data_IF_060743708623
#
_entry.id   IF_060743708623
#
_cell.length_a   1.000
_cell.length_b   1.000
_cell.length_c   1.000
_cell.angle_alpha   90.00
_cell.angle_beta   90.00
_cell.angle_gamma   90.00
#
_symmetry.space_group_name_H-M   'P 1'
#
loop_
_entity.id
_entity.type
_entity.pdbx_description
1 polymer ?
#
# COMPACT_ATOMS: atom_id res chain seq x y z
N UNK A 1 -8.99 6.08 0.80
CA UNK A 1 -9.84 5.61 1.01
C UNK A 1 -10.68 6.50 0.32
N UNK A 2 -12.05 6.64 -0.13
CA UNK A 2 -12.90 6.82 -0.79
C UNK A 2 -14.32 7.16 0.24
N UNK A 3 -15.05 8.27 0.61
CA UNK A 3 -15.78 7.99 1.09
C UNK A 3 -17.33 6.76 1.20
N UNK A 4 -17.41 6.56 0.36
CA UNK A 4 -18.33 5.92 -0.16
C UNK A 4 -17.99 4.45 0.48
N UNK A 5 -16.58 3.75 0.11
CA UNK A 5 -15.82 2.79 0.90
C UNK A 5 -15.73 2.93 2.48
N UNK A 6 -15.61 3.89 3.05
CA UNK A 6 -15.85 3.93 4.46
C UNK A 6 -16.96 3.58 4.97
N UNK A 7 -18.02 4.16 4.45
CA UNK A 7 -19.34 3.95 4.85
C UNK A 7 -20.12 2.64 5.02
N UNK A 8 -19.41 2.14 3.45
CA UNK A 8 -19.96 0.46 3.04
C UNK A 8 -19.10 0.10 3.83
N UNK A 9 -17.70 0.01 4.89
CA UNK A 9 -17.18 -0.61 5.46
C UNK A 9 -17.66 -0.62 6.93
N UNK A 10 -17.90 0.87 7.65
CA UNK A 10 -18.24 0.98 8.83
C UNK A 10 -20.03 -0.49 8.66
N UNK A 11 -20.42 0.40 7.87
CA UNK A 11 -22.29 -0.31 7.87
C UNK A 11 -22.26 -1.95 7.60
N UNK A 12 -20.87 -2.23 7.28
CA UNK A 12 -20.33 -3.96 7.55
C UNK A 12 -20.24 -4.82 8.74
N UNK A 13 -19.38 -3.63 9.46
CA UNK A 13 -19.22 -4.26 10.61
C UNK A 13 -19.67 -3.92 12.07
N UNK A 14 -20.37 -2.25 12.01
CA UNK A 14 -21.78 -2.13 12.92
C UNK A 14 -23.07 -2.00 12.12
N UNK A 15 -23.68 -2.60 13.15
CA UNK A 15 -25.54 -2.59 13.11
C UNK A 15 -25.66 -1.53 13.59
N UNK A 16 -27.12 -1.01 13.48
CA UNK A 16 -28.13 0.06 14.33
C UNK A 16 -27.17 1.40 13.84
N UNK A 17 -26.66 1.69 12.84
CA UNK A 17 -26.04 2.66 12.51
C UNK A 17 -27.04 3.89 11.55
N UNK A 18 -27.35 5.47 12.38
CA UNK A 18 -27.85 6.13 11.01
C UNK A 18 -26.93 6.87 10.56
N UNK A 19 -27.14 7.76 9.65
CA UNK A 19 -27.06 8.69 8.89
C UNK A 19 -25.86 9.26 10.14
N UNK A 20 -25.96 9.98 11.01
CA UNK A 20 -25.58 11.19 12.17
C UNK A 20 -24.26 9.79 12.46
N UNK A 21 -24.32 8.65 12.85
CA UNK A 21 -23.09 7.86 13.43
C UNK A 21 -22.06 8.25 12.17
N UNK A 22 -22.53 7.36 10.49
CA UNK A 22 -21.87 7.79 10.12
C UNK A 22 -21.17 8.88 9.44
N UNK A 23 -21.63 10.11 9.56
CA UNK A 23 -21.08 11.84 9.40
C UNK A 23 -20.03 11.20 10.44
N UNK A 24 -20.27 11.45 11.90
CA UNK A 24 -19.39 11.44 12.94
C UNK A 24 -18.15 10.58 12.68
N UNK A 25 -18.15 9.19 12.36
CA UNK A 25 -16.92 8.63 12.12
C UNK A 25 -16.22 8.70 11.17
N UNK A 26 -16.55 8.92 9.79
CA UNK A 26 -15.67 9.86 9.05
C UNK A 26 -15.29 11.05 9.02
N UNK A 27 -16.19 11.73 9.70
CA UNK A 27 -15.06 13.44 10.07
C UNK A 27 -14.32 12.75 11.30
N UNK A 28 -14.68 11.85 11.78
CA UNK A 28 -13.10 11.71 12.85
C UNK A 28 -12.19 11.11 11.86
N UNK A 29 -11.82 10.44 10.73
CA UNK A 29 -11.24 10.07 9.56
C UNK A 29 -10.46 11.07 9.08
N UNK A 30 -10.97 12.51 9.06
CA UNK A 30 -10.11 13.22 8.61
C UNK A 30 -10.98 14.51 8.26
N UNK A 31 -10.93 15.58 7.93
CA UNK A 31 -11.33 17.02 7.49
C UNK A 31 -12.33 16.71 5.99
N UNK A 32 -13.46 15.94 6.32
CA UNK A 32 -14.40 15.51 5.17
C UNK A 32 -15.25 16.62 5.67
N UNK A 33 -15.89 17.36 4.42
CA UNK A 33 -17.03 18.44 4.33
C UNK A 33 -18.41 17.42 4.91
N UNK A 34 -19.16 17.92 5.27
CA UNK A 34 -20.38 17.14 5.55
C UNK A 34 -21.14 17.39 4.62
N UNK A 35 -21.07 17.96 3.46
CA UNK A 35 -21.81 18.16 2.42
C UNK A 35 -20.91 16.90 1.30
N UNK A 36 -19.83 16.84 1.28
CA UNK A 36 -19.19 15.55 0.57
C UNK A 36 -19.81 14.02 1.40
N UNK A 37 -20.10 14.01 2.59
CA UNK A 37 -20.37 12.34 3.32
C UNK A 37 -22.15 12.77 2.70
N UNK A 38 -22.56 13.38 3.13
CA UNK A 38 -24.16 13.56 2.36
C UNK A 38 -24.24 13.17 1.24
N UNK A 39 -23.34 13.66 0.63
CA UNK A 39 -23.53 12.89 -0.98
C UNK A 39 -23.23 11.55 -1.59
N UNK A 40 -22.15 11.27 -0.67
CA UNK A 40 -21.48 10.02 -0.36
C UNK A 40 -22.57 8.99 -0.19
N UNK A 41 -23.28 9.74 1.10
CA UNK A 41 -24.41 8.39 1.51
C UNK A 41 -25.88 8.37 0.47
N UNK A 42 -26.41 9.51 -0.02
CA UNK A 42 -27.09 9.32 -1.19
C UNK A 42 -26.35 8.85 -2.51
N UNK A 43 -25.46 8.80 -3.08
CA UNK A 43 -25.25 7.59 -3.68
C UNK A 43 -25.22 6.42 -3.62
N UNK A 44 -24.69 6.23 -2.49
CA UNK A 44 -25.05 4.98 -1.88
C UNK A 44 -26.54 4.05 -2.09
N UNK A 45 -27.44 5.03 -1.57
CA UNK A 45 -29.00 4.83 -1.83
C UNK A 45 -29.26 4.87 -3.38
N UNK A 46 -29.03 5.26 -4.14
CA UNK A 46 -29.23 5.13 -5.37
C UNK A 46 -28.60 4.56 -5.93
N UNK A 47 -27.36 3.87 -6.10
CA UNK A 47 -27.26 2.57 -6.42
C UNK A 47 -27.24 1.38 -5.52
N UNK A 48 -28.79 1.34 -4.60
CA UNK A 48 -29.29 0.20 -3.82
C UNK A 48 -27.86 0.00 -3.23
N UNK A 49 -27.03 0.52 -2.80
CA UNK A 49 -26.10 -0.31 -2.04
C UNK A 49 -25.96 -0.32 -0.69
N UNK A 50 -27.17 0.41 -0.49
CA UNK A 50 -28.01 0.56 1.68
C UNK A 50 -29.26 1.06 1.63
N UNK A 51 -30.10 0.66 2.77
CA UNK A 51 -31.37 1.09 2.30
C UNK A 51 -31.23 1.73 4.01
N UNK A 52 -32.49 2.26 4.53
CA UNK A 52 -32.83 2.60 5.62
C UNK A 52 -33.90 1.86 5.76
N UNK A 53 -33.81 1.43 7.09
CA UNK A 53 -34.81 0.50 8.03
C UNK A 53 -35.26 0.71 9.56
N UNK A 54 -36.10 0.80 10.13
CA UNK A 54 -36.46 1.47 11.45
C UNK A 54 -35.60 2.35 11.98
N UNK A 55 -35.57 3.17 10.70
CA UNK A 55 -33.97 4.97 11.00
C UNK A 55 -32.95 4.15 11.26
N UNK A 56 -32.87 3.24 11.04
CA UNK A 56 -31.24 2.45 10.63
C UNK A 56 -30.46 2.37 9.23
N UNK A 57 -29.19 2.72 8.98
CA UNK A 57 -29.06 2.38 7.46
C UNK A 57 -28.11 0.69 8.02
N UNK A 58 -28.73 -0.04 6.19
CA UNK A 58 -28.71 -1.36 6.57
C UNK A 58 -27.58 -1.65 5.06
N UNK A 59 -26.53 -2.23 4.88
CA UNK A 59 -25.54 -2.72 3.67
C UNK A 59 -26.70 -3.76 3.50
N UNK A 60 -27.07 -4.00 2.32
CA UNK A 60 -27.49 -4.79 1.05
C UNK A 60 -26.10 -5.26 0.55
N UNK A 61 -27.16 -7.07 0.55
CA UNK A 61 -26.36 -8.18 0.21
C UNK A 61 -24.86 -7.97 -1.02
N UNK A 62 -25.97 -7.38 -2.21
CA UNK A 62 -24.87 -6.88 -3.74
C UNK A 62 -23.54 -5.77 -2.80
N UNK A 63 -23.71 -5.15 -2.11
CA UNK A 63 -22.99 -4.03 -2.00
C UNK A 63 -21.77 -5.01 -0.76
N UNK A 64 -22.39 -5.67 -0.22
CA UNK A 64 -21.02 -6.89 0.60
C UNK A 64 -19.98 -7.61 -0.26
N UNK A 65 -20.15 -7.61 -1.73
CA UNK A 65 -18.98 -8.41 -2.80
C UNK A 65 -18.58 -7.14 -3.38
N UNK A 66 -18.64 -6.11 -3.25
CA UNK A 66 -17.96 -4.87 -3.77
C UNK A 66 -16.91 -4.58 -2.96
N UNK A 67 -16.77 -5.11 -1.32
CA UNK A 67 -16.02 -5.04 -0.36
C UNK A 67 -14.55 -5.91 -0.67
N UNK A 68 -13.40 -5.10 -0.34
CA UNK A 68 -12.84 -5.61 -0.67
C UNK A 68 -12.22 -6.79 0.35
N UNK A 69 -11.64 -8.10 -0.17
CA UNK A 69 -10.96 -9.23 0.66
C UNK A 69 -10.08 -9.01 1.66
N UNK A 70 -9.71 -9.69 2.43
CA UNK A 70 -8.65 -9.43 3.84
C UNK A 70 -7.23 -9.73 2.51
N UNK A 71 -6.17 -8.40 3.11
CA UNK A 71 -5.02 -8.61 2.60
C UNK A 71 -4.46 -9.15 3.46
N UNK A 72 -3.58 -10.09 2.60
CA UNK A 72 -2.72 -10.63 3.21
C UNK A 72 -1.50 -9.80 4.00
N UNK A 73 -0.92 -10.36 4.96
CA UNK A 73 0.18 -9.63 5.91
C UNK A 73 1.11 -9.70 5.42
N UNK A 74 2.38 -8.39 4.97
CA UNK A 74 3.30 -8.40 4.34
C UNK A 74 4.70 -8.06 5.25
N UNK A 75 5.40 -8.31 5.65
CA UNK A 75 6.79 -8.46 6.16
C UNK A 75 7.42 -7.13 5.86
N UNK A 76 7.49 -6.82 6.97
CA UNK A 76 9.41 -6.09 6.65
C UNK A 76 10.46 -6.58 6.54
N UNK A 77 11.27 -5.93 5.62
CA UNK A 77 12.26 -6.86 4.90
C UNK A 77 13.55 -5.82 5.91
N UNK A 78 13.69 -6.48 6.75
CA UNK A 78 15.16 -5.12 7.62
C UNK A 78 16.26 -6.42 7.38
N UNK A 79 16.65 -7.07 5.96
CA UNK A 79 17.86 -7.81 6.11
C UNK A 79 19.20 -6.80 6.11
N UNK A 80 20.33 -6.97 6.72
CA UNK A 80 21.69 -6.49 6.28
C UNK A 80 21.55 -6.81 4.89
N UNK A 81 22.82 -5.38 4.43
CA UNK A 81 23.03 -5.43 3.20
C UNK A 81 23.95 -6.75 2.63
N UNK A 82 24.13 -7.28 2.15
CA UNK A 82 25.01 -8.69 1.82
C UNK A 82 25.61 -8.12 0.56
N UNK A 83 26.10 -6.87 0.49
CA UNK A 83 26.66 -6.48 -0.59
C UNK A 83 26.79 -7.32 -2.40
N UNK A 84 25.92 -8.09 -1.93
CA UNK A 84 25.58 -8.91 -3.54
C UNK A 84 24.41 -8.09 -4.53
N UNK A 85 24.52 -8.23 -5.76
CA UNK A 85 23.52 -7.74 -6.56
C UNK A 85 23.02 -8.47 -7.72
N UNK A 86 22.13 -8.00 -8.26
CA UNK A 86 21.42 -8.99 -9.26
C UNK A 86 21.55 -7.32 -10.10
N UNK A 87 22.32 -8.42 -11.38
CA UNK A 87 21.66 -7.40 -12.91
C UNK A 87 20.92 -8.61 -13.74
N UNK A 88 20.10 -7.79 -14.67
CA UNK A 88 19.55 -8.25 -15.59
C UNK A 88 19.73 -7.24 -16.68
N UNK A 89 20.00 -7.63 -18.05
CA UNK A 89 20.45 -7.11 -19.16
C UNK A 89 20.00 -7.58 -20.36
N UNK A 90 19.06 -7.17 -21.35
CA UNK A 90 18.29 -7.18 -22.24
C UNK A 90 18.69 -6.90 -23.82
N UNK A 91 18.86 -7.71 -24.92
CA UNK A 91 18.86 -7.08 -26.56
C UNK A 91 17.53 -7.53 -26.99
N UNK A 92 16.31 -6.65 -26.57
CA UNK A 92 15.07 -7.15 -27.36
C UNK A 92 14.65 -6.03 -28.62
N UNK A 93 14.59 -6.40 -29.42
CA UNK A 93 14.19 -5.80 -30.62
C UNK A 93 12.67 -5.00 -30.53
N UNK A 94 13.22 -3.84 -31.01
CA UNK A 94 11.97 -2.87 -31.18
C UNK A 94 10.60 -3.66 -31.93
N UNK A 95 10.68 -4.36 -32.27
CA UNK A 95 9.74 -5.30 -33.34
C UNK A 95 9.14 -6.25 -32.03
N UNK A 96 9.85 -6.75 -31.11
CA UNK A 96 9.48 -7.32 -30.00
C UNK A 96 9.17 -6.12 -28.49
N UNK A 97 8.18 -5.40 -28.99
CA UNK A 97 8.59 -4.22 -27.72
C UNK A 97 7.37 -4.78 -26.92
N UNK A 98 6.42 -5.31 -27.15
CA UNK A 98 5.35 -6.07 -25.78
C UNK A 98 5.82 -6.98 -24.76
N UNK A 99 7.16 -8.12 -25.58
CA UNK A 99 8.00 -8.74 -24.75
C UNK A 99 8.69 -7.37 -23.89
N UNK A 100 9.46 -6.90 -23.85
CA UNK A 100 10.37 -6.15 -23.63
C UNK A 100 9.81 -5.14 -22.13
N UNK A 101 8.01 -4.61 -22.67
CA UNK A 101 7.25 -4.09 -21.66
C UNK A 101 6.44 -5.09 -20.47
N UNK A 102 6.67 -6.01 -20.67
CA UNK A 102 6.43 -6.89 -20.03
C UNK A 102 7.37 -7.40 -19.09
N UNK A 103 8.56 -7.94 -19.72
CA UNK A 103 9.72 -8.41 -18.96
C UNK A 103 9.63 -6.94 -17.69
N UNK A 104 9.78 -5.88 -18.20
CA UNK A 104 10.14 -4.50 -17.34
C UNK A 104 9.26 -4.36 -16.27
N UNK A 105 8.29 -4.77 -16.88
CA UNK A 105 7.09 -4.58 -15.60
C UNK A 105 6.84 -5.76 -14.31
N UNK A 106 7.81 -6.93 -14.89
CA UNK A 106 8.37 -7.93 -14.30
C UNK A 106 9.05 -7.77 -13.30
N UNK A 107 10.32 -7.43 -13.98
CA UNK A 107 11.41 -6.68 -13.23
C UNK A 107 11.03 -5.74 -12.02
N UNK A 108 9.94 -4.74 -12.62
CA UNK A 108 9.71 -4.24 -11.28
C UNK A 108 9.03 -4.63 -10.01
N UNK A 109 7.82 -5.37 -10.52
CA UNK A 109 7.08 -5.69 -9.49
C UNK A 109 8.09 -7.24 -8.38
N UNK A 110 9.39 -7.43 -9.29
CA UNK A 110 10.56 -8.29 -8.21
C UNK A 110 11.18 -7.41 -7.40
N UNK A 111 11.03 -6.14 -7.43
CA UNK A 111 11.92 -5.33 -6.84
C UNK A 111 13.00 -4.40 -7.40
N UNK A 112 13.44 -4.90 -9.03
CA UNK A 112 14.55 -4.38 -9.68
C UNK A 112 14.41 -2.88 -10.18
N UNK A 113 15.84 -1.74 -10.06
CA UNK A 113 15.21 -0.75 -10.42
C UNK A 113 16.07 -0.58 -11.82
N UNK A 114 15.41 0.21 -13.00
CA UNK A 114 15.62 0.45 -14.08
C UNK A 114 16.91 1.63 -13.85
N UNK A 115 18.26 1.02 -14.12
CA UNK A 115 19.48 1.74 -14.12
C UNK A 115 19.53 2.60 -15.54
N UNK A 116 19.14 1.91 -16.94
CA UNK A 116 19.38 1.98 -18.03
C UNK A 116 18.28 1.49 -18.77
N UNK A 117 17.70 1.93 -20.29
CA UNK A 117 16.43 1.39 -20.69
C UNK A 117 16.78 -0.33 -20.75
N UNK A 118 17.65 -0.71 -21.19
CA UNK A 118 17.97 -2.36 -20.98
C UNK A 118 18.81 -3.06 -19.79
N UNK A 119 18.90 -2.22 -18.48
CA UNK A 119 19.65 -2.65 -17.54
C UNK A 119 19.09 -2.12 -16.29
N UNK A 120 19.16 -3.32 -15.46
CA UNK A 120 18.00 -3.51 -14.27
C UNK A 120 19.32 -4.43 -13.07
N UNK A 121 18.98 -3.74 -11.86
CA UNK A 121 19.50 -3.90 -10.82
C UNK A 121 18.55 -4.19 -9.84
N UNK A 122 18.72 -5.39 -8.87
CA UNK A 122 18.35 -5.42 -7.46
C UNK A 122 19.95 -5.45 -6.63
N UNK A 123 19.51 -4.57 -5.47
CA UNK A 123 20.68 -5.28 -4.20
C UNK A 123 20.38 -6.65 -3.07
N UNK A 124 19.69 -7.30 -4.41
CA UNK A 124 19.74 -9.11 -3.95
C UNK A 124 20.16 -9.93 -4.33
N UNK A 125 20.33 -11.10 -3.77
CA UNK A 125 21.14 -12.63 -4.48
C UNK A 125 19.56 -12.99 -5.24
N UNK A 126 19.46 -13.17 -6.04
CA UNK A 126 17.72 -13.37 -6.93
C UNK A 126 18.21 -13.88 -8.17
N UNK A 127 19.25 -14.61 -8.51
CA UNK A 127 19.70 -14.82 -9.75
C UNK A 127 19.10 -15.50 -10.21
N UNK A 128 18.80 -17.30 -9.12
CA UNK A 128 18.49 -18.17 -9.54
C UNK A 128 16.74 -17.87 -9.79
N UNK A 129 15.76 -16.94 -9.11
CA UNK A 129 14.99 -16.56 -9.37
C UNK A 129 14.42 -16.23 -10.51
N UNK A 130 15.07 -15.20 -11.03
CA UNK A 130 15.33 -14.60 -12.53
C UNK A 130 15.29 -15.56 -13.21
N UNK A 131 16.54 -16.68 -13.34
CA UNK A 131 16.56 -17.47 -14.38
C UNK A 131 15.94 -18.70 -14.73
N UNK A 132 15.06 -18.61 -13.79
CA UNK A 132 14.00 -19.75 -13.42
C UNK A 132 12.83 -18.83 -14.75
N UNK A 133 12.56 -17.24 -14.35
CA UNK A 133 11.36 -17.01 -14.74
C UNK A 133 11.75 -16.83 -16.64
N UNK A 134 13.43 -16.38 -16.96
CA UNK A 134 13.44 -16.35 -17.86
C UNK A 134 13.60 -17.69 -18.84
N UNK A 135 13.39 -18.51 -18.37
CA UNK A 135 13.65 -19.91 -18.97
C UNK A 135 12.18 -20.09 -19.42
N UNK A 136 11.52 -20.04 -18.10
CA UNK A 136 10.16 -20.35 -18.48
C UNK A 136 9.21 -19.09 -19.82
N UNK A 137 9.59 -18.03 -19.88
CA UNK A 137 9.37 -17.42 -21.00
C UNK A 137 10.13 -17.67 -22.17
N UNK A 138 11.26 -18.31 -21.96
CA UNK A 138 11.98 -18.66 -22.93
C UNK A 138 12.66 -17.58 -23.62
N UNK A 139 13.13 -16.65 -22.83
CA UNK A 139 13.92 -15.01 -23.28
C UNK A 139 15.86 -15.72 -22.97
N UNK A 140 16.03 -16.61 -23.05
CA UNK A 140 17.51 -17.24 -22.56
C UNK A 140 18.14 -16.30 -23.86
N UNK A 141 18.20 -16.47 -24.38
CA UNK A 141 19.29 -16.00 -25.86
C UNK A 141 19.21 -14.32 -25.51
N UNK A 142 18.10 -14.22 -25.16
CA UNK A 142 17.94 -12.32 -25.23
C UNK A 142 18.27 -11.78 -23.84
N UNK A 143 18.18 -12.31 -22.89
CA UNK A 143 18.43 -11.77 -21.56
C UNK A 143 19.46 -12.63 -21.15
N UNK A 144 20.31 -11.53 -19.97
CA UNK A 144 21.44 -11.90 -19.22
C UNK A 144 21.17 -11.24 -18.05
N UNK A 145 21.65 -12.45 -16.94
CA UNK A 145 21.28 -12.26 -15.41
C UNK A 145 22.94 -12.69 -14.91
N UNK A 146 23.18 -11.63 -14.43
CA UNK A 146 24.91 -11.07 -13.63
C UNK A 146 24.56 -11.16 -12.31
N UNK A 147 25.20 -11.88 -11.48
CA UNK A 147 25.86 -11.38 -10.43
C UNK A 147 27.06 -10.95 -9.81
N UNK A 148 26.94 -9.94 -9.16
CA UNK A 148 27.82 -9.01 -8.72
C UNK A 148 28.27 -8.38 -7.46
N UNK A 149 29.21 -7.81 -7.28
CA UNK A 149 29.69 -6.94 -6.21
C UNK A 149 30.09 -6.01 -6.80
N UNK A 150 29.04 -4.71 -6.33
CA UNK A 150 28.94 -3.47 -6.90
C UNK A 150 30.01 -2.49 -6.40
N UNK A 151 31.16 -2.01 -7.19
CA UNK A 151 31.89 -0.99 -6.39
C UNK A 151 31.88 -0.20 -7.37
N UNK A 152 30.65 0.74 -7.02
CA UNK A 152 30.32 1.57 -7.91
C UNK A 152 30.60 2.76 -6.48
N UNK A 153 31.21 4.21 -7.59
CA UNK A 153 31.52 5.53 -6.81
C UNK A 153 30.19 5.86 -6.34
N UNK A 154 29.91 6.62 -5.44
CA UNK A 154 28.21 6.76 -4.60
C UNK A 154 27.43 5.98 -4.99
N UNK A 155 27.40 4.53 -4.47
CA UNK A 155 26.92 3.53 -4.76
C UNK A 155 25.27 3.98 -4.00
N UNK A 156 25.44 4.71 -2.97
CA UNK A 156 24.06 5.31 -2.18
C UNK A 156 23.06 5.95 -3.29
N UNK A 157 24.14 7.27 -3.62
CA UNK A 157 23.75 8.02 -4.45
C UNK A 157 22.74 7.84 -5.67
N UNK A 158 23.55 6.43 -6.25
CA UNK A 158 23.02 5.75 -7.57
C UNK A 158 21.63 5.38 -7.20
N UNK A 159 21.67 4.07 -6.04
CA UNK A 159 20.23 4.00 -5.31
C UNK A 159 18.98 4.40 -5.61
N UNK A 160 19.55 5.66 -4.78
CA UNK A 160 18.57 6.76 -4.49
C UNK A 160 18.20 7.14 -5.84
N UNK A 161 18.41 7.54 -6.61
CA UNK A 161 18.13 8.16 -7.85
C UNK A 161 17.46 6.99 -8.99
N UNK A 162 18.41 5.62 -8.88
CA UNK A 162 17.29 4.28 -9.61
C UNK A 162 15.84 4.39 -9.25
N UNK A 163 15.73 4.17 -7.44
CA UNK A 163 14.25 4.14 -6.90
C UNK A 163 13.89 5.22 -6.39
N UNK A 164 14.25 6.44 -6.88
CA UNK A 164 13.74 7.67 -6.34
C UNK A 164 13.35 7.65 -4.86
N UNK A 165 14.19 7.52 -3.79
CA UNK A 165 14.02 7.36 -2.53
C UNK A 165 13.74 8.40 -1.66
N UNK A 166 14.18 9.35 -2.24
CA UNK A 166 13.75 10.83 -1.17
C UNK A 166 12.17 11.00 -1.99
N UNK A 167 11.59 10.76 -2.61
CA UNK A 167 10.16 10.97 -3.25
C UNK A 167 9.22 9.79 -2.37
N UNK A 168 9.86 8.35 -1.89
CA UNK A 168 9.21 7.39 -1.75
C UNK A 168 9.70 7.65 -0.01
N UNK A 169 10.42 8.20 0.61
CA UNK A 169 10.64 8.47 1.95
C UNK A 169 9.59 9.51 2.54
N UNK A 170 9.14 10.69 1.63
CA UNK A 170 8.13 11.59 1.87
C UNK A 170 6.75 11.42 1.90
N UNK A 171 6.06 10.46 0.71
CA UNK A 171 5.00 9.43 0.94
C UNK A 171 4.93 8.07 2.32
N UNK A 172 6.02 8.02 2.50
CA UNK A 172 6.27 7.36 3.97
C UNK A 172 5.79 8.19 5.00
N UNK A 173 6.78 9.65 4.68
CA UNK A 173 6.76 10.47 5.69
C UNK A 173 5.20 11.06 5.80
N UNK A 174 4.57 11.40 4.76
CA UNK A 174 3.10 12.11 4.83
C UNK A 174 2.41 10.71 5.09
N UNK A 175 2.52 9.96 4.88
CA UNK A 175 0.89 8.60 5.62
C UNK A 175 1.46 8.38 7.10
N UNK A 176 3.23 8.54 7.84
CA UNK A 176 3.07 8.44 9.19
C UNK A 176 2.63 9.81 9.97
N UNK A 177 2.54 10.97 9.15
CA UNK A 177 2.32 12.23 9.68
C UNK A 177 0.64 12.16 9.81
N UNK A 178 -0.16 11.91 8.79
CA UNK A 178 -1.78 11.61 8.55
C UNK A 178 -2.41 10.64 9.42
N UNK A 179 -1.42 9.71 9.91
CA UNK A 179 -2.20 8.77 10.60
C UNK A 179 -1.87 8.78 11.98
N UNK A 180 -0.93 9.39 12.11
CA UNK A 180 -0.71 9.70 13.45
C UNK A 180 -1.86 10.89 14.09
N UNK A 181 -2.06 11.92 13.20
CA UNK A 181 -3.14 13.24 12.96
C UNK A 181 -4.07 12.15 13.26
N UNK A 182 -5.09 11.39 12.58
CA UNK A 182 -5.72 10.68 12.71
C UNK A 182 -6.30 10.16 13.93
N UNK A 183 -5.15 9.22 14.49
CA UNK A 183 -5.48 8.41 15.48
C UNK A 183 -5.27 9.71 16.65
N UNK A 184 -4.51 10.87 16.63
CA UNK A 184 -4.99 11.86 17.86
C UNK A 184 -6.43 12.46 17.79
N UNK A 185 -6.66 12.81 16.71
CA UNK A 185 -8.35 13.89 16.51
C UNK A 185 -8.93 12.27 17.15
N UNK A 186 -9.25 11.13 16.65
CA UNK A 186 -9.94 9.94 17.47
C UNK A 186 -9.91 10.25 18.50
N UNK A 187 -8.71 10.18 19.52
CA UNK A 187 -9.06 10.05 20.79
C UNK A 187 -9.49 11.44 21.62
N UNK A 188 -9.07 12.18 20.78
CA UNK A 188 -9.87 13.79 21.32
C UNK A 188 -11.44 14.28 21.08
N UNK A 189 -11.90 13.06 19.79
CA UNK A 189 -12.89 13.48 19.10
C UNK A 189 -14.41 13.23 20.20
N UNK A 190 -15.33 13.93 20.85
CA UNK A 190 -16.48 13.20 21.19
C UNK A 190 -17.44 12.91 20.66
N UNK A 191 -17.62 11.83 21.00
CA UNK A 191 -18.47 11.05 20.20
C UNK A 191 -19.71 10.55 21.14
N UNK A 192 -21.04 11.07 20.27
CA UNK A 192 -22.26 11.19 21.19
C UNK A 192 -22.83 9.49 21.65
N UNK A 193 -22.42 8.34 21.18
CA UNK A 193 -22.41 7.19 21.36
C UNK A 193 -20.85 6.55 21.63
N UNK A 194 -20.38 5.74 23.14
CA UNK A 194 -18.94 5.34 23.11
C UNK A 194 -18.81 3.76 21.96
N UNK A 195 -19.90 3.61 21.36
CA UNK A 195 -20.02 2.31 20.38
C UNK A 195 -19.02 2.88 19.41
N UNK A 196 -18.89 3.62 18.83
CA UNK A 196 -18.81 4.33 17.58
C UNK A 196 -17.19 4.53 17.49
N UNK A 197 -16.47 4.25 19.01
CA UNK A 197 -15.11 4.77 19.27
C UNK A 197 -14.35 3.70 18.81
N UNK A 198 -14.98 2.41 18.55
CA UNK A 198 -14.23 0.72 18.34
C UNK A 198 -14.69 0.97 16.55
N UNK A 199 -15.56 1.26 16.95
CA UNK A 199 -15.89 1.31 14.74
C UNK A 199 -14.95 1.89 14.17
N UNK A 200 -14.71 3.49 14.42
CA UNK A 200 -13.55 4.16 14.24
C UNK A 200 -12.29 3.84 14.27
N UNK A 201 -11.78 3.15 15.10
CA UNK A 201 -10.51 2.32 15.40
C UNK A 201 -10.38 1.32 14.52
N UNK A 202 -11.55 0.28 14.76
CA UNK A 202 -11.64 -0.33 13.41
C UNK A 202 -11.62 0.17 11.74
N UNK A 203 -12.03 1.52 11.18
CA UNK A 203 -12.24 1.81 10.40
C UNK A 203 -10.58 2.70 10.26
N UNK A 204 -10.08 3.17 11.38
CA UNK A 204 -8.49 3.68 10.55
C UNK A 204 -7.63 2.50 10.73
N UNK A 205 -7.78 1.57 11.09
CA UNK A 205 -7.09 0.53 10.75
C UNK A 205 -6.87 0.12 9.56
N UNK A 206 -7.94 0.33 8.56
CA UNK A 206 -8.34 -0.84 7.52
C UNK A 206 -7.49 0.58 6.61
N UNK A 207 -7.99 1.89 7.38
CA UNK A 207 -7.72 2.91 6.28
C UNK A 207 -6.06 2.65 6.04
N UNK A 208 -5.51 2.51 7.05
CA UNK A 208 -3.88 2.59 7.65
C UNK A 208 -3.51 1.56 6.69
N UNK A 209 -4.01 0.02 6.81
CA UNK A 209 -3.66 -1.09 6.42
C UNK A 209 -4.02 -0.53 4.70
N UNK A 210 -4.84 -0.06 3.77
CA UNK A 210 -4.73 0.29 2.62
C UNK A 210 -3.81 1.06 1.98
N UNK A 211 -3.57 2.15 2.71
CA UNK A 211 -2.94 3.04 2.14
C UNK A 211 -1.01 2.76 2.56
N UNK A 212 -0.70 1.72 3.58
CA UNK A 212 0.49 1.43 3.80
C UNK A 212 0.54 0.22 2.64
N UNK A 213 0.18 -0.61 2.08
CA UNK A 213 0.09 -1.71 1.25
C UNK A 213 -0.11 -1.22 -0.10
N UNK A 214 -0.54 -0.43 -0.34
CA UNK A 214 -0.13 0.56 -2.04
C UNK A 214 1.28 1.29 -2.25
N UNK A 215 1.59 1.82 -0.70
CA UNK A 215 3.37 2.18 -0.09
C UNK A 215 4.43 1.27 -0.41
N UNK A 216 4.07 -0.21 0.05
CA UNK A 216 4.84 -1.51 0.32
C UNK A 216 4.83 -1.93 -1.19
N UNK A 217 3.79 -2.09 -1.91
CA UNK A 217 3.88 -1.96 -3.55
C UNK A 217 4.20 -1.50 -4.29
N UNK A 218 4.76 -0.44 -3.89
CA UNK A 218 6.17 0.71 -4.84
C UNK A 218 7.57 0.13 -3.89
N UNK A 219 7.35 -0.28 -2.94
CA UNK A 219 8.66 -0.04 -1.87
C UNK A 219 9.91 -1.18 -2.53
N UNK A 220 11.13 -0.61 -3.15
CA UNK A 220 11.78 -2.15 -3.60
C UNK A 220 12.37 -2.91 -2.51
N UNK A 221 12.06 -2.55 -1.44
CA UNK A 221 12.33 -3.41 0.48
C UNK A 221 14.16 -3.60 0.20
N UNK A 222 14.57 -2.22 -0.12
CA UNK A 222 16.09 -2.02 0.12
C UNK A 222 16.91 -2.58 1.50
N UNK A 223 17.79 -3.38 1.48
CA UNK A 223 18.23 -3.73 2.90
C UNK A 223 18.47 -2.56 3.68
N UNK A 224 18.52 -2.69 5.13
CA UNK A 224 18.54 -1.61 5.92
C UNK A 224 20.25 -0.34 5.60
N UNK A 225 21.32 -1.11 4.94
CA UNK A 225 22.49 -0.35 4.84
C UNK A 225 22.39 0.68 3.57
N UNK A 226 21.84 0.66 2.61
CA UNK A 226 20.94 0.88 1.35
C UNK A 226 19.85 1.96 1.35
N UNK A 227 19.08 2.15 2.89
CA UNK A 227 18.09 3.28 3.12
C UNK A 227 18.13 4.44 3.64
N UNK A 228 17.75 5.36 2.85
CA UNK A 228 17.68 7.08 3.22
C UNK A 228 18.08 6.61 5.32
N UNK A 229 19.48 7.72 5.58
CA UNK A 229 18.91 8.09 7.08
C UNK A 229 18.09 8.47 8.08
N UNK A 230 17.44 8.62 7.15
CA UNK A 230 15.76 9.01 7.96
C UNK A 230 14.55 8.50 7.29
N UNK A 231 15.06 7.23 6.93
CA UNK A 231 13.75 6.21 6.49
C UNK A 231 12.58 6.61 7.64
N UNK A 232 11.31 5.95 6.79
CA UNK A 232 10.39 6.05 7.28
C UNK A 232 9.30 4.70 7.25
N UNK A 233 9.91 4.04 6.57
CA UNK A 233 9.28 2.68 6.05
C UNK A 233 9.39 1.95 6.70
N UNK A 234 10.06 2.27 7.94
CA UNK A 234 9.94 1.40 9.51
C UNK A 234 9.33 2.09 10.35
N UNK A 235 9.14 3.18 10.56
CA UNK A 235 8.22 3.72 11.27
C UNK A 235 6.73 3.28 10.82
N UNK A 236 6.38 3.65 9.36
CA UNK A 236 5.31 3.10 8.66
C UNK A 236 4.66 1.71 8.89
N UNK A 237 5.52 0.98 8.84
CA UNK A 237 5.60 -0.42 9.18
C UNK A 237 5.04 -1.19 10.98
N UNK A 238 6.08 -0.53 11.25
CA UNK A 238 5.39 -0.56 12.68
C UNK A 238 4.04 -0.09 13.09
N UNK A 239 3.48 1.57 12.58
CA UNK A 239 2.46 1.90 12.77
C UNK A 239 1.46 0.72 12.53
N UNK A 240 1.56 0.67 10.79
CA UNK A 240 1.12 -0.78 9.94
C UNK A 240 0.35 -1.75 11.38
N UNK A 241 1.84 -2.29 11.76
CA UNK A 241 1.38 -3.69 12.74
C UNK A 241 1.18 -3.18 13.98
N UNK A 242 1.12 -2.32 14.78
CA UNK A 242 0.44 -1.75 15.40
C UNK A 242 -0.72 -1.69 15.80
N UNK A 243 -1.52 -1.14 14.82
CA UNK A 243 -2.98 -0.82 14.14
C UNK A 243 -4.04 -2.47 13.65
N UNK A 244 -3.07 -3.21 12.59
CA UNK A 244 -3.84 -4.41 13.09
C UNK A 244 -3.97 -5.39 13.76
N UNK A 245 -3.09 -5.33 15.02
CA UNK A 245 -3.45 -5.83 16.03
C UNK A 245 -4.51 -5.38 17.27
N UNK A 246 -5.14 -4.10 16.34
CA UNK A 246 -6.77 -3.55 16.94
C UNK A 246 -7.63 -4.35 16.34
N UNK A 247 -7.87 -4.87 14.77
CA UNK A 247 -8.63 -6.00 13.97
C UNK A 247 -8.45 -7.61 14.14
N UNK A 248 -7.47 -7.95 15.12
CA UNK A 248 -7.47 -9.57 15.01
C UNK A 248 -7.86 -9.64 17.31
N UNK A 249 -8.17 -9.16 17.48
CA UNK A 249 -8.37 -8.93 18.85
C UNK A 249 -10.14 -8.92 18.97
N UNK A 250 -10.85 -8.70 18.11
CA UNK A 250 -12.13 -9.16 18.04
C UNK A 250 -12.86 -10.39 17.63
#
# INVERSE_FOLDING_TARGET
>A
MSIEKMVLYVLRNGAGLTSDDLKEIVQAMGNYPETEIKKAIKKLFVSADIKEKNGYLVLLAKARRKMLKANKKVPYNGMKWGRHWTMVLFDIPERNKKIRDILRYKLQKMGFGMMQGSVWVKPADVINDVRRFIKIKNLQWQVKVLGFKMAVPDEKETIHRIWKMEKLNEEYRRFVKKTIQRFRKLKTYSFHKPELVKISLDLLSVITEKEYLTLYAKDPQLPIGLQPKDWNGKRAYNIYRQLDKYLVRQ
#
